data_IF_676198334268
#
_entry.id   IF_676198334268
#
_cell.length_a   1.000
_cell.length_b   1.000
_cell.length_c   1.000
_cell.angle_alpha   90.00
_cell.angle_beta   90.00
_cell.angle_gamma   90.00
#
_symmetry.space_group_name_H-M   'P 1'
#
loop_
_entity.id
_entity.type
_entity.pdbx_description
1 polymer ?
#
# COMPACT_ATOMS: atom_id res chain seq x y z
N UNK A 1 20.18 13.35 -23.72
CA UNK A 1 20.54 14.21 -21.98
C UNK A 1 19.98 13.15 -21.50
N UNK A 2 20.86 12.31 -20.61
CA UNK A 2 19.75 11.58 -20.17
C UNK A 2 19.19 10.92 -18.84
N UNK A 3 18.48 10.16 -18.86
CA UNK A 3 17.92 9.84 -17.51
C UNK A 3 18.52 9.68 -16.19
N UNK A 4 19.32 8.79 -16.31
CA UNK A 4 20.81 8.75 -15.17
C UNK A 4 21.52 10.19 -14.59
N UNK A 5 21.34 11.54 -15.53
CA UNK A 5 21.91 12.72 -14.71
C UNK A 5 20.67 13.19 -14.05
N UNK A 6 19.11 13.17 -14.37
CA UNK A 6 18.44 13.37 -13.91
C UNK A 6 17.93 12.63 -12.84
N UNK A 7 18.27 11.32 -12.36
CA UNK A 7 18.33 10.58 -10.88
C UNK A 7 19.43 10.59 -9.86
N UNK A 8 20.70 11.10 -10.54
CA UNK A 8 21.75 11.87 -10.06
C UNK A 8 20.98 13.23 -9.49
N UNK A 9 20.87 14.11 -10.17
CA UNK A 9 20.62 15.31 -9.74
C UNK A 9 19.16 15.58 -8.49
N UNK A 10 18.16 14.68 -8.92
CA UNK A 10 17.11 13.95 -7.64
C UNK A 10 18.09 13.18 -6.62
N UNK A 11 18.70 12.51 -7.00
CA UNK A 11 19.52 11.79 -5.53
C UNK A 11 20.04 13.05 -4.63
N UNK A 12 20.71 13.94 -5.64
CA UNK A 12 21.82 14.97 -4.56
C UNK A 12 20.99 16.40 -4.56
N UNK A 13 19.47 16.22 -4.89
CA UNK A 13 19.12 17.32 -4.49
C UNK A 13 19.18 17.87 -3.22
N UNK A 14 18.48 16.56 -2.40
CA UNK A 14 18.64 16.22 -0.56
C UNK A 14 20.14 17.48 -0.43
N UNK A 15 20.70 17.08 -0.89
CA UNK A 15 22.07 17.58 -0.42
C UNK A 15 22.69 18.52 -0.97
N UNK A 16 21.93 19.00 -1.77
CA UNK A 16 22.45 20.58 -2.54
C UNK A 16 21.76 21.72 -1.90
N UNK A 17 21.01 21.45 -1.39
CA UNK A 17 19.82 22.23 -0.35
C UNK A 17 20.31 22.06 0.90
N UNK A 18 20.54 21.25 1.34
CA UNK A 18 21.47 21.11 2.60
C UNK A 18 22.40 22.06 2.78
N UNK A 19 23.03 22.52 1.72
CA UNK A 19 23.60 23.80 1.68
C UNK A 19 23.61 24.88 2.47
N UNK A 20 23.14 24.89 3.40
CA UNK A 20 22.46 25.80 4.36
C UNK A 20 23.34 27.22 4.50
N UNK A 21 24.55 27.37 3.91
CA UNK A 21 25.26 28.49 4.04
C UNK A 21 25.53 29.49 2.57
N UNK A 22 24.77 29.36 1.68
CA UNK A 22 24.41 29.95 0.67
C UNK A 22 22.97 30.37 0.15
N UNK A 23 21.88 29.80 0.87
CA UNK A 23 20.47 29.55 0.95
C UNK A 23 20.51 31.70 1.67
N UNK A 24 18.95 31.81 0.70
CA UNK A 24 18.59 33.25 1.18
C UNK A 24 17.64 33.03 2.44
N UNK A 25 17.64 34.34 3.27
CA UNK A 25 17.55 33.95 4.89
C UNK A 25 15.87 33.15 4.88
N UNK A 26 14.79 33.74 4.11
CA UNK A 26 13.22 33.41 3.56
C UNK A 26 13.35 31.83 3.56
N UNK A 27 14.66 31.42 3.08
CA UNK A 27 14.49 29.93 2.76
C UNK A 27 14.54 28.43 4.22
N UNK A 28 15.98 29.09 4.66
CA UNK A 28 16.54 29.24 6.14
C UNK A 28 15.40 29.06 7.56
N UNK A 29 14.45 30.11 7.35
CA UNK A 29 13.45 29.98 8.17
C UNK A 29 12.30 28.89 8.29
N UNK A 30 12.09 28.54 6.72
CA UNK A 30 10.91 27.63 6.36
C UNK A 30 11.60 26.32 6.60
N UNK A 31 13.00 26.06 6.36
CA UNK A 31 13.81 24.76 6.61
C UNK A 31 13.68 24.38 8.24
N UNK A 32 13.97 25.57 9.12
CA UNK A 32 13.60 25.39 10.56
C UNK A 32 12.37 24.93 10.82
N UNK A 33 11.45 25.73 10.54
CA UNK A 33 10.17 25.97 10.92
C UNK A 33 9.58 24.12 10.51
N UNK A 34 9.88 23.94 9.22
CA UNK A 34 9.58 22.59 8.77
C UNK A 34 10.23 21.60 9.98
N UNK A 35 11.82 21.81 10.21
CA UNK A 35 12.11 20.44 10.78
C UNK A 35 11.46 20.56 12.29
N UNK A 36 10.82 21.47 12.76
CA UNK A 36 10.54 21.89 14.09
C UNK A 36 8.96 21.12 14.02
N UNK A 37 8.28 21.18 12.86
CA UNK A 37 6.98 20.92 12.83
C UNK A 37 7.04 19.15 13.04
N UNK A 38 8.08 18.62 11.84
CA UNK A 38 8.49 17.27 11.54
C UNK A 38 8.88 16.52 13.04
N UNK A 39 9.64 17.04 14.18
CA UNK A 39 9.65 16.62 15.54
C UNK A 39 8.60 16.56 16.27
N UNK A 40 7.84 17.55 15.96
CA UNK A 40 6.69 17.95 16.79
C UNK A 40 5.30 16.59 16.27
N UNK A 41 4.92 16.96 14.71
CA UNK A 41 4.45 15.39 14.15
C UNK A 41 4.67 14.27 14.59
N UNK A 42 6.04 13.84 14.92
CA UNK A 42 6.25 12.63 15.21
C UNK A 42 5.88 12.12 16.66
N UNK A 43 4.68 12.74 17.45
CA UNK A 43 4.46 12.39 18.68
C UNK A 43 2.92 11.26 18.04
N UNK A 44 2.32 12.01 16.84
CA UNK A 44 0.85 12.09 16.64
C UNK A 44 1.12 11.17 15.16
N UNK A 45 2.19 10.97 14.73
CA UNK A 45 2.46 10.08 13.79
C UNK A 45 2.41 8.48 14.09
N UNK A 46 2.72 7.94 15.42
CA UNK A 46 2.78 6.57 15.62
C UNK A 46 1.05 5.99 16.52
N UNK A 47 0.27 7.38 16.65
CA UNK A 47 -1.17 6.58 16.95
C UNK A 47 -1.88 7.02 15.80
N UNK A 48 -1.80 7.69 15.15
CA UNK A 48 -2.31 7.63 13.96
C UNK A 48 -2.07 6.72 12.58
N UNK A 49 -0.79 6.26 13.05
CA UNK A 49 -0.35 4.90 12.16
C UNK A 49 -0.82 3.31 12.67
N UNK A 50 -0.97 3.41 14.09
CA UNK A 50 -1.53 2.51 14.76
C UNK A 50 -3.00 2.27 14.58
N UNK A 51 -3.76 3.50 14.29
CA UNK A 51 -5.23 3.82 14.20
C UNK A 51 -5.44 3.03 12.96
N UNK A 52 -4.67 3.23 11.96
CA UNK A 52 -4.66 3.06 10.41
C UNK A 52 -4.95 1.62 10.47
N UNK A 53 -3.61 1.18 10.81
CA UNK A 53 -3.18 -0.48 10.84
C UNK A 53 -4.73 -1.14 11.89
N UNK A 54 -5.04 -0.67 12.70
CA UNK A 54 -5.96 -1.37 13.10
C UNK A 54 -6.96 -1.47 12.36
N UNK A 55 -7.93 -0.69 11.92
CA UNK A 55 -8.99 -0.15 10.94
C UNK A 55 -8.46 -1.13 9.55
N UNK A 56 -7.79 -1.56 9.25
CA UNK A 56 -6.62 -2.02 8.04
C UNK A 56 -7.19 -3.53 8.30
N UNK A 57 -6.78 -3.86 9.15
CA UNK A 57 -7.15 -5.01 9.94
C UNK A 57 -8.04 -5.40 10.23
N UNK A 58 -9.12 -4.80 10.95
CA UNK A 58 -10.60 -4.98 11.46
C UNK A 58 -11.21 -5.36 10.00
N UNK A 59 -11.16 -4.13 9.01
CA UNK A 59 -11.98 -4.69 7.65
C UNK A 59 -11.62 -6.06 6.96
N UNK A 60 -10.22 -6.81 6.65
CA UNK A 60 -9.76 -7.83 6.57
C UNK A 60 -10.36 -9.12 6.97
N UNK A 61 -10.26 -9.00 8.38
CA UNK A 61 -11.15 -10.07 9.25
C UNK A 61 -12.30 -10.03 8.94
N UNK A 62 -13.69 -8.84 9.08
CA UNK A 62 -14.88 -8.36 8.94
C UNK A 62 -14.79 -9.19 7.20
N UNK A 63 -13.70 -8.95 6.14
CA UNK A 63 -14.33 -9.55 4.57
C UNK A 63 -14.05 -10.61 4.78
N UNK A 64 -13.33 -11.56 4.89
CA UNK A 64 -13.16 -13.09 5.87
C UNK A 64 -14.41 -13.91 6.20
N UNK A 65 -14.98 -13.05 7.12
CA UNK A 65 -16.17 -13.50 8.08
C UNK A 65 -17.36 -13.70 6.92
N UNK A 66 -17.39 -12.38 5.75
CA UNK A 66 -18.36 -12.50 5.39
C UNK A 66 -18.28 -13.25 4.30
N UNK A 67 -16.97 -14.45 3.49
CA UNK A 67 -16.89 -15.09 2.83
C UNK A 67 -17.28 -16.45 3.56
N UNK A 68 -16.53 -16.26 4.73
CA UNK A 68 -17.16 -17.61 5.42
C UNK A 68 -18.57 -18.01 5.42
N UNK A 69 -18.86 -17.00 5.79
CA UNK A 69 -20.76 -16.62 6.19
C UNK A 69 -21.59 -17.24 4.52
N UNK A 70 -20.86 -16.63 3.62
CA UNK A 70 -21.77 -17.28 2.34
C UNK A 70 -21.60 -18.19 1.77
N UNK A 71 -20.39 -18.92 2.36
CA UNK A 71 -19.46 -19.97 1.64
C UNK A 71 -20.38 -21.44 2.91
N UNK A 72 -20.71 -22.24 1.45
CA UNK A 72 -21.32 -23.03 2.26
C UNK A 72 -20.28 -24.35 3.11
N UNK A 73 -19.76 -23.88 3.46
CA UNK A 73 -18.03 -25.03 3.80
C UNK A 73 -17.74 -24.63 5.20
N UNK A 74 -17.79 -26.08 5.68
CA UNK A 74 -17.45 -26.41 7.44
C UNK A 74 -16.24 -25.65 7.79
N UNK A 75 -15.15 -25.90 6.84
CA UNK A 75 -13.79 -25.30 7.48
C UNK A 75 -13.36 -24.13 7.28
N UNK A 76 -13.40 -23.46 8.52
CA UNK A 76 -12.74 -21.91 8.79
C UNK A 76 -11.38 -21.65 8.74
N UNK A 77 -10.62 -22.59 8.95
CA UNK A 77 -9.23 -22.72 8.56
C UNK A 77 -8.84 -22.35 7.02
N UNK A 78 -9.51 -22.89 6.03
CA UNK A 78 -9.47 -22.76 4.80
C UNK A 78 -9.48 -21.45 4.48
N UNK A 79 -10.22 -20.13 4.79
CA UNK A 79 -10.50 -18.82 5.03
C UNK A 79 -9.28 -18.24 5.60
N UNK A 80 -8.89 -18.73 6.45
CA UNK A 80 -7.74 -17.38 7.48
C UNK A 80 -6.95 -18.46 8.33
N UNK A 81 -5.97 -19.09 8.14
CA UNK A 81 -5.07 -19.74 8.88
C UNK A 81 -4.07 -19.17 9.53
N UNK A 82 -4.10 -18.97 10.61
CA UNK A 82 -3.00 -17.93 11.27
C UNK A 82 -1.43 -18.84 11.28
N UNK A 83 -1.53 -20.16 11.23
CA UNK A 83 -0.02 -20.85 11.35
C UNK A 83 0.65 -20.30 9.69
N UNK A 84 -0.01 -19.95 8.45
CA UNK A 84 0.59 -19.34 7.64
C UNK A 84 1.07 -18.37 7.41
N UNK A 85 2.05 -17.95 6.45
CA UNK A 85 2.75 -16.20 6.62
C UNK A 85 1.76 -15.26 6.30
N UNK A 86 2.22 -14.20 6.93
CA UNK A 86 0.59 -12.93 6.96
C UNK A 86 0.07 -12.96 5.44
N UNK A 87 0.67 -13.07 4.70
CA UNK A 87 0.59 -13.00 3.15
C UNK A 87 -0.46 -13.69 2.12
N UNK A 88 -0.53 -15.22 3.35
CA UNK A 88 -1.41 -16.24 2.44
C UNK A 88 -2.11 -16.88 3.52
N UNK A 89 -2.17 -15.92 4.22
CA UNK A 89 -3.26 -16.39 5.68
C UNK A 89 -5.05 -16.48 4.78
N UNK A 90 -5.23 -15.97 3.86
CA UNK A 90 -6.65 -16.26 2.99
C UNK A 90 -6.15 -16.58 1.88
N UNK A 91 -5.32 -17.86 1.70
CA UNK A 91 -5.06 -18.57 0.52
C UNK A 91 -6.00 -18.60 -0.51
N UNK A 92 -7.31 -19.35 0.30
CA UNK A 92 -8.52 -19.92 -0.55
C UNK A 92 -9.19 -18.57 -1.23
N UNK A 93 -9.33 -17.37 -0.51
CA UNK A 93 -9.86 -16.38 -1.12
C UNK A 93 -9.26 -15.68 -2.28
N UNK A 94 -7.77 -16.25 -2.35
CA UNK A 94 -6.62 -15.49 -3.51
C UNK A 94 -7.20 -16.82 -4.44
N UNK A 95 -7.12 -17.64 -4.99
CA UNK A 95 -7.37 -18.97 -5.44
C UNK A 95 -8.68 -18.28 -5.67
N UNK A 96 -9.43 -18.09 -5.65
CA UNK A 96 -10.98 -18.22 -5.99
C UNK A 96 -10.75 -17.42 -6.68
N UNK A 97 -10.46 -15.75 -6.37
CA UNK A 97 -10.05 -14.76 -7.11
C UNK A 97 -9.39 -14.95 -8.22
N UNK A 98 -8.40 -15.46 -8.36
CA UNK A 98 -7.44 -16.05 -9.61
C UNK A 98 -8.54 -16.69 -10.99
N UNK A 99 -9.34 -17.57 -9.80
CA UNK A 99 -10.08 -18.32 -10.75
C UNK A 99 -11.08 -17.17 -11.60
N UNK A 100 -11.87 -16.44 -10.75
CA UNK A 100 -12.60 -15.62 -11.41
C UNK A 100 -11.88 -14.70 -12.17
N UNK A 101 -11.11 -14.35 -12.22
CA UNK A 101 -10.17 -13.22 -13.25
C UNK A 101 -10.12 -13.92 -14.41
N UNK A 102 -9.59 -15.69 -14.09
CA UNK A 102 -9.22 -16.42 -15.38
C UNK A 102 -10.35 -16.44 -16.25
N UNK A 103 -11.13 -16.71 -15.68
CA UNK A 103 -13.00 -17.42 -16.32
C UNK A 103 -13.03 -15.54 -16.99
N UNK A 104 -13.12 -14.61 -16.31
CA UNK A 104 -13.33 -13.35 -16.70
C UNK A 104 -12.51 -12.76 -17.73
N UNK A 105 -11.51 -13.12 -17.51
CA UNK A 105 -10.82 -12.68 -19.08
C UNK A 105 -10.52 -13.51 -20.56
N UNK A 106 -11.10 -14.89 -20.19
CA UNK A 106 -11.68 -15.62 -21.02
C UNK A 106 -12.85 -15.16 -21.89
N UNK A 107 -13.59 -14.78 -20.87
CA UNK A 107 -14.97 -14.36 -21.95
C UNK A 107 -14.91 -13.39 -22.19
N UNK A 108 -14.22 -11.96 -21.79
CA UNK A 108 -13.76 -11.02 -22.48
C UNK A 108 -13.17 -11.29 -23.99
N UNK A 109 -12.16 -11.96 -24.11
CA UNK A 109 -11.24 -12.34 -25.40
C UNK A 109 -12.60 -13.15 -26.02
N UNK A 110 -13.52 -13.56 -25.80
CA UNK A 110 -14.47 -14.54 -26.46
C UNK A 110 -15.64 -13.55 -27.01
N UNK A 111 -16.02 -12.38 -26.21
CA UNK A 111 -16.71 -11.28 -26.62
C UNK A 111 -16.17 -10.42 -27.94
N UNK A 112 -14.69 -9.93 -27.96
CA UNK A 112 -13.92 -9.66 -28.77
C UNK A 112 -13.49 -10.18 -30.05
N UNK A 113 -13.81 -11.69 -30.37
CA UNK A 113 -13.58 -12.31 -31.29
C UNK A 113 -14.68 -12.95 -32.21
N UNK A 114 -16.31 -12.91 -31.24
CA UNK A 114 -17.68 -12.51 -32.20
C UNK A 114 -18.07 -11.42 -32.49
N UNK A 115 -17.42 -9.92 -32.07
CA UNK A 115 -17.45 -8.93 -32.36
C UNK A 115 -16.80 -8.14 -33.90
N UNK A 116 -15.90 -8.83 -34.47
CA UNK A 116 -15.37 -9.13 -35.39
C UNK A 116 -15.31 -10.24 -36.58
#
# INVERSE_FOLDING_TARGET
MGLGESLKNIALFPLKFLRYKTASNVKRERVIKLGILCRKSWVLFPPIMLYQYLRQTDRDHFTTELFYKNSSSDDSKAFYDPDKPKHLRNWKIQSDLALLSLVANQKFNQTEENDE
#
